data_IF_549789684656
#
_entry.id   IF_549789684656
#
_cell.length_a   1.000
_cell.length_b   1.000
_cell.length_c   1.000
_cell.angle_alpha   90.00
_cell.angle_beta   90.00
_cell.angle_gamma   90.00
#
_symmetry.space_group_name_H-M   'P 1'
#
loop_
_entity.id
_entity.type
_entity.pdbx_description
1 polymer ?
#
# COMPACT_ATOMS: atom_id res chain seq x y z
N UNK A 1 26.97 -89.52 4.07
CA UNK A 1 27.78 -88.57 3.66
C UNK A 1 26.82 -87.76 2.40
N UNK A 2 26.43 -88.04 1.73
CA UNK A 2 25.76 -87.31 0.83
C UNK A 2 24.88 -86.69 1.19
N UNK A 3 23.95 -86.66 1.96
CA UNK A 3 22.47 -86.27 2.96
C UNK A 3 23.06 -84.68 3.11
N UNK A 4 24.43 -85.10 4.09
CA UNK A 4 24.76 -83.94 4.91
C UNK A 4 25.36 -82.57 4.70
N UNK A 5 26.01 -82.78 3.28
CA UNK A 5 26.43 -82.07 2.21
C UNK A 5 25.25 -81.40 1.33
N UNK A 6 24.25 -81.83 1.23
CA UNK A 6 22.88 -81.50 0.27
C UNK A 6 22.46 -80.35 1.45
N UNK A 7 21.92 -80.86 2.50
CA UNK A 7 21.38 -80.03 3.59
C UNK A 7 22.50 -78.65 3.81
N UNK A 8 23.48 -79.21 4.39
CA UNK A 8 24.66 -77.64 4.52
C UNK A 8 24.43 -76.73 3.15
N UNK A 9 24.57 -77.55 1.91
CA UNK A 9 24.77 -76.47 0.58
C UNK A 9 22.79 -75.57 0.43
N UNK A 10 22.32 -76.05 1.18
CA UNK A 10 20.78 -75.27 1.13
C UNK A 10 20.51 -74.29 1.92
N UNK A 11 21.18 -74.69 3.43
CA UNK A 11 20.60 -73.35 4.12
C UNK A 11 22.03 -72.13 3.97
N UNK A 12 23.51 -72.56 3.26
CA UNK A 12 24.39 -71.58 2.87
C UNK A 12 23.01 -70.97 1.49
N UNK A 13 22.83 -71.50 0.56
CA UNK A 13 21.33 -70.84 -0.01
C UNK A 13 20.64 -69.61 0.14
N UNK A 14 19.94 -70.36 1.25
CA UNK A 14 18.49 -69.75 1.70
C UNK A 14 19.55 -68.21 2.36
N UNK A 15 20.58 -68.63 3.37
CA UNK A 15 21.06 -67.11 3.99
C UNK A 15 21.38 -66.34 2.61
N UNK A 16 22.41 -66.65 1.65
CA UNK A 16 22.55 -65.85 0.37
C UNK A 16 21.45 -65.05 -0.23
N UNK A 17 20.18 -66.11 -0.07
CA UNK A 17 19.22 -64.88 -1.00
C UNK A 17 18.75 -64.23 -0.22
N UNK A 18 18.28 -64.24 1.60
CA UNK A 18 18.24 -63.47 2.24
C UNK A 18 19.06 -62.36 2.42
N UNK A 19 20.03 -62.22 1.89
CA UNK A 19 21.28 -60.89 2.30
C UNK A 19 20.96 -60.32 0.71
N UNK A 20 20.73 -61.01 -0.36
CA UNK A 20 20.39 -60.24 -1.75
C UNK A 20 19.52 -59.35 -1.90
N UNK A 21 18.34 -60.33 -1.02
CA UNK A 21 16.64 -59.21 -0.95
C UNK A 21 17.25 -58.45 0.36
N UNK A 22 18.22 -58.05 1.31
CA UNK A 22 18.48 -57.17 1.85
C UNK A 22 19.44 -55.96 1.15
N UNK A 23 19.92 -56.34 0.47
CA UNK A 23 21.60 -55.54 -0.55
C UNK A 23 20.09 -54.87 -1.41
N UNK A 24 19.47 -55.56 -2.14
CA UNK A 24 18.25 -55.04 -3.06
C UNK A 24 17.36 -53.82 -2.07
N UNK A 25 17.26 -54.05 -1.07
CA UNK A 25 15.99 -53.57 -0.58
C UNK A 25 16.86 -52.00 0.10
N UNK A 26 18.37 -51.98 0.43
CA UNK A 26 19.19 -50.92 1.15
C UNK A 26 19.47 -50.22 -0.63
N UNK A 27 19.55 -50.65 -1.73
CA UNK A 27 19.89 -49.87 -2.98
C UNK A 27 18.75 -49.51 -3.72
N UNK A 28 17.47 -49.97 -3.52
CA UNK A 28 16.55 -49.24 -4.20
C UNK A 28 16.03 -48.46 -2.81
N UNK A 29 16.07 -47.99 -2.08
CA UNK A 29 16.31 -47.00 -0.66
C UNK A 29 16.96 -45.86 -1.33
N UNK A 30 18.73 -46.38 -1.32
CA UNK A 30 19.18 -45.30 -1.44
C UNK A 30 19.14 -44.33 -2.66
N UNK A 31 18.53 -45.14 -3.37
CA UNK A 31 17.81 -44.44 -5.04
C UNK A 31 17.24 -43.55 -4.85
N UNK A 32 16.19 -43.97 -3.78
CA UNK A 32 15.24 -42.40 -3.84
C UNK A 32 15.69 -41.69 -3.10
N UNK A 33 16.69 -41.52 -1.69
CA UNK A 33 17.21 -40.94 -1.42
C UNK A 33 18.13 -39.81 -2.36
N UNK A 34 19.20 -40.57 -3.62
CA UNK A 34 19.87 -39.84 -4.43
C UNK A 34 19.11 -38.94 -4.88
N UNK A 35 17.51 -39.08 -5.68
CA UNK A 35 16.59 -39.18 -6.82
C UNK A 35 15.95 -37.75 -5.45
N UNK A 36 15.52 -37.61 -4.41
CA UNK A 36 15.20 -36.49 -2.97
C UNK A 36 15.88 -35.57 -3.33
N UNK A 37 17.51 -35.88 -3.40
CA UNK A 37 18.55 -34.85 -3.19
C UNK A 37 18.73 -34.07 -4.24
N UNK A 38 18.44 -35.00 -5.66
CA UNK A 38 18.67 -34.35 -6.98
C UNK A 38 17.44 -33.23 -6.91
N UNK A 39 15.75 -33.42 -6.66
CA UNK A 39 15.23 -32.60 -6.88
C UNK A 39 14.86 -31.56 -5.73
N UNK A 40 15.76 -31.49 -4.58
CA UNK A 40 16.03 -30.71 -3.83
C UNK A 40 16.87 -29.50 -3.90
N UNK A 41 18.23 -30.11 -4.97
CA UNK A 41 19.07 -29.49 -5.47
C UNK A 41 18.29 -28.56 -6.64
N UNK A 42 17.52 -28.92 -7.55
CA UNK A 42 16.91 -28.27 -8.53
C UNK A 42 16.29 -27.39 -7.93
N UNK A 43 15.66 -27.35 -6.92
CA UNK A 43 14.93 -26.31 -6.66
C UNK A 43 15.80 -25.49 -5.42
N UNK A 44 16.83 -25.58 -4.99
CA UNK A 44 17.58 -24.36 -4.22
C UNK A 44 18.01 -23.53 -5.60
N UNK A 45 18.49 -24.14 -6.97
CA UNK A 45 19.01 -23.45 -7.59
C UNK A 45 17.73 -22.59 -8.39
N UNK A 46 16.81 -22.69 -8.83
CA UNK A 46 15.33 -22.15 -9.08
C UNK A 46 15.39 -21.29 -8.08
N UNK A 47 15.37 -21.14 -7.11
CA UNK A 47 14.97 -20.58 -5.73
C UNK A 47 16.34 -19.37 -5.40
N UNK A 48 17.55 -19.63 -5.63
CA UNK A 48 18.70 -18.81 -5.90
C UNK A 48 18.46 -17.73 -6.97
N UNK A 49 18.05 -18.18 -8.34
CA UNK A 49 17.96 -17.42 -9.40
C UNK A 49 16.75 -16.39 -8.97
N UNK A 50 15.97 -17.09 -8.78
CA UNK A 50 14.04 -16.14 -8.01
C UNK A 50 15.20 -15.15 -7.23
N UNK A 51 15.72 -15.45 -6.20
CA UNK A 51 16.56 -14.60 -5.42
C UNK A 51 17.27 -13.15 -5.72
N UNK A 52 17.97 -13.57 -6.75
CA UNK A 52 18.78 -13.18 -7.90
C UNK A 52 18.24 -11.87 -8.35
N UNK A 53 17.09 -12.29 -9.20
CA UNK A 53 16.15 -11.07 -9.96
C UNK A 53 15.72 -10.32 -9.24
N UNK A 54 14.90 -10.38 -7.64
CA UNK A 54 14.19 -9.55 -6.94
C UNK A 54 15.29 -8.71 -6.29
N UNK A 55 16.70 -9.07 -5.98
CA UNK A 55 17.44 -8.46 -5.64
C UNK A 55 17.82 -7.58 -6.57
N UNK A 56 17.91 -7.58 -8.07
CA UNK A 56 17.71 -6.42 -8.97
C UNK A 56 16.96 -5.55 -9.06
N UNK A 57 15.67 -6.34 -8.76
CA UNK A 57 14.11 -5.16 -8.87
C UNK A 57 14.27 -4.18 -7.93
N UNK A 58 14.99 -5.08 -6.68
CA UNK A 58 14.83 -3.97 -5.65
C UNK A 58 15.95 -2.77 -5.59
N UNK A 59 16.94 -3.65 -5.95
CA UNK A 59 18.17 -2.04 -6.61
C UNK A 59 18.02 -0.99 -7.04
N UNK A 60 16.71 -1.32 -8.36
CA UNK A 60 16.44 -0.99 -9.73
C UNK A 60 15.15 -0.19 -9.04
N UNK A 61 14.59 0.11 -8.38
CA UNK A 61 13.21 0.36 -7.53
C UNK A 61 13.92 1.49 -6.68
N UNK A 62 14.79 1.30 -5.70
CA UNK A 62 15.69 2.35 -4.91
C UNK A 62 16.31 3.54 -5.28
N UNK A 63 17.01 2.89 -7.16
CA UNK A 63 17.70 3.92 -7.87
C UNK A 63 16.12 5.09 -8.22
N UNK A 64 15.14 4.46 -9.00
CA UNK A 64 14.47 4.95 -8.95
C UNK A 64 13.65 6.09 -8.16
N UNK A 65 13.56 5.42 -6.90
CA UNK A 65 12.85 6.44 -5.81
C UNK A 65 14.24 7.47 -5.54
N UNK A 66 15.27 7.65 -5.61
CA UNK A 66 15.90 8.17 -5.02
C UNK A 66 16.53 9.25 -6.34
N UNK A 67 16.17 9.14 -7.91
CA UNK A 67 16.03 9.76 -9.00
C UNK A 67 14.77 10.74 -8.78
N UNK A 68 13.49 10.06 -8.47
CA UNK A 68 12.59 11.11 -7.99
C UNK A 68 12.44 12.10 -6.83
N UNK A 69 13.10 11.67 -5.77
CA UNK A 69 13.24 12.56 -4.56
C UNK A 69 14.28 13.39 -4.99
N UNK A 70 15.07 13.52 -5.88
CA UNK A 70 16.04 14.55 -6.50
C UNK A 70 15.38 15.36 -7.83
N UNK A 71 14.44 14.93 -8.19
CA UNK A 71 13.69 15.56 -9.13
C UNK A 71 12.57 16.31 -8.54
N UNK A 72 12.15 16.11 -7.23
CA UNK A 72 11.16 16.43 -6.42
C UNK A 72 11.72 17.83 -5.29
N UNK A 73 12.91 17.79 -5.07
CA UNK A 73 13.73 18.59 -4.33
C UNK A 73 14.03 19.39 -5.34
N UNK A 74 14.65 19.22 -6.50
CA UNK A 74 14.74 20.43 -7.29
C UNK A 74 13.66 21.23 -8.02
N UNK A 75 12.15 20.42 -8.31
CA UNK A 75 11.05 21.43 -8.74
C UNK A 75 10.93 21.96 -7.18
N UNK A 76 10.90 21.40 -6.03
CA UNK A 76 10.62 22.48 -4.80
C UNK A 76 11.44 23.62 -5.04
N UNK A 77 12.55 23.56 -5.80
CA UNK A 77 13.91 24.46 -5.22
C UNK A 77 13.00 25.74 -6.53
N UNK A 78 12.84 25.34 -7.68
CA UNK A 78 12.37 25.94 -8.88
C UNK A 78 10.89 26.42 -8.54
N UNK A 79 9.94 26.09 -8.20
CA UNK A 79 8.93 26.60 -7.74
C UNK A 79 8.86 28.15 -6.62
N UNK A 80 10.38 27.72 -5.38
CA UNK A 80 10.58 28.72 -4.49
C UNK A 80 11.56 30.27 -5.20
N UNK A 81 11.98 29.78 -6.61
CA UNK A 81 12.81 31.09 -7.07
C UNK A 81 11.63 31.66 -8.23
N UNK A 82 10.70 30.63 -8.64
CA UNK A 82 9.95 31.34 -9.30
C UNK A 82 9.02 32.19 -8.33
N UNK A 83 8.69 32.00 -6.92
CA UNK A 83 7.60 32.60 -6.42
C UNK A 83 8.37 34.14 -5.98
N UNK A 84 9.11 34.06 -5.68
CA UNK A 84 10.54 35.36 -5.47
C UNK A 84 10.57 36.22 -6.76
N UNK A 85 10.92 35.32 -8.13
CA UNK A 85 10.33 36.14 -9.33
C UNK A 85 9.41 37.11 -9.92
N UNK A 86 8.07 36.22 -9.28
CA UNK A 86 6.68 36.71 -9.14
C UNK A 86 6.10 37.78 -8.42
N UNK A 87 6.89 37.72 -7.27
CA UNK A 87 6.75 38.56 -6.59
C UNK A 87 7.59 40.60 -6.57
N UNK A 88 8.69 39.76 -7.73
CA UNK A 88 9.73 40.48 -7.80
C UNK A 88 9.23 41.96 -9.38
N UNK A 89 8.50 40.90 -9.96
CA UNK A 89 7.70 41.68 -11.28
C UNK A 89 6.01 42.23 -11.19
N UNK A 90 5.64 41.95 -9.60
CA UNK A 90 4.44 42.22 -8.94
C UNK A 90 4.82 43.64 -8.82
N UNK A 91 5.95 43.31 -7.65
CA UNK A 91 6.40 44.86 -7.25
C UNK A 91 6.80 45.92 -8.22
N UNK A 92 7.53 45.30 -9.33
CA UNK A 92 8.12 46.40 -10.54
C UNK A 92 6.55 47.06 -11.32
N UNK A 93 5.80 45.68 -11.31
CA UNK A 93 4.34 46.92 -12.40
C UNK A 93 3.13 47.54 -10.98
N UNK A 94 3.47 46.76 -9.89
CA UNK A 94 2.98 48.51 -8.78
C UNK A 94 3.37 48.98 -8.68
N UNK A 95 5.04 49.53 -8.70
CA UNK A 95 5.62 50.79 -9.35
C UNK A 95 5.30 51.75 -10.87
N UNK A 96 5.22 50.73 -11.87
CA UNK A 96 4.37 51.65 -12.99
C UNK A 96 3.19 51.89 -13.00
N UNK A 97 2.59 51.44 -12.41
CA UNK A 97 1.15 51.53 -12.22
C UNK A 97 1.10 52.53 -11.04
N UNK A 98 2.26 52.88 -10.12
CA UNK A 98 1.63 53.91 -8.73
C UNK A 98 2.11 55.33 -9.58
N UNK A 99 3.45 55.17 -10.63
CA UNK A 99 3.55 55.96 -11.80
C UNK A 99 2.58 56.16 -12.66
N UNK A 100 1.53 55.54 -13.51
CA UNK A 100 0.69 55.62 -14.47
C UNK A 100 -0.59 56.48 -13.52
N UNK A 101 -0.73 55.68 -12.22
CA UNK A 101 -1.92 56.41 -11.17
C UNK A 101 -1.99 57.76 -10.79
N UNK A 102 -1.10 58.49 -10.92
CA UNK A 102 -0.96 60.07 -10.92
C UNK A 102 -2.04 60.68 -11.59
N UNK A 103 -2.31 60.17 -12.49
CA UNK A 103 -3.44 60.85 -13.85
C UNK A 103 -5.31 60.55 -13.65
N UNK A 104 -5.17 59.61 -12.48
CA UNK A 104 -7.03 58.78 -12.74
C UNK A 104 -7.43 58.57 -11.81
N UNK A 105 -7.96 59.52 -10.71
CA UNK A 105 -8.99 58.93 -10.06
C UNK A 105 -10.26 58.32 -10.10
N UNK A 106 -10.83 57.52 -9.31
CA UNK A 106 -11.93 56.73 -9.11
C UNK A 106 -12.28 56.11 -9.72
N UNK A 107 -13.17 55.06 -9.65
CA UNK A 107 -14.11 54.43 -8.56
C UNK A 107 -14.12 52.88 -8.69
N UNK A 108 -14.69 52.19 -7.56
CA UNK A 108 -15.40 51.07 -6.81
C UNK A 108 -14.75 49.78 -7.86
N UNK A 109 -15.37 48.78 -6.74
CA UNK A 109 -15.87 47.16 -6.18
C UNK A 109 -14.87 45.96 -6.20
N UNK A 110 -15.15 45.38 -5.44
CA UNK A 110 -14.72 43.85 -5.36
C UNK A 110 -13.89 42.91 -4.45
N UNK A 111 -13.77 42.80 -3.64
CA UNK A 111 -13.61 41.37 -2.78
C UNK A 111 -12.45 40.73 -3.25
N UNK A 112 -11.19 40.17 -2.41
CA UNK A 112 -10.09 39.07 -2.37
C UNK A 112 -10.57 38.37 -1.82
N UNK A 113 -10.80 37.08 -2.53
CA UNK A 113 -10.93 35.67 -2.02
C UNK A 113 -9.16 35.07 -2.46
N UNK A 114 -8.55 35.70 -0.70
CA UNK A 114 -7.48 35.47 -0.22
C UNK A 114 -7.17 33.75 -0.45
N UNK A 115 -6.07 33.19 -1.13
CA UNK A 115 -5.31 31.84 -1.01
C UNK A 115 -4.56 32.11 0.30
N UNK A 116 -4.28 30.79 0.96
CA UNK A 116 -3.23 30.84 1.83
C UNK A 116 -2.72 29.36 1.81
N UNK A 117 -1.61 29.02 0.81
CA UNK A 117 -0.95 28.28 1.26
C UNK A 117 0.05 28.33 1.99
N UNK A 118 0.02 28.16 3.21
CA UNK A 118 1.22 28.34 4.31
C UNK A 118 2.04 26.65 4.96
N UNK A 119 2.82 26.27 4.25
CA UNK A 119 3.42 25.10 3.86
C UNK A 119 4.23 25.26 5.81
N UNK A 120 3.84 23.73 6.33
CA UNK A 120 4.55 23.17 6.77
C UNK A 120 4.52 21.47 7.17
N UNK A 121 5.52 21.07 7.23
CA UNK A 121 5.39 19.42 7.00
C UNK A 121 5.02 18.95 8.40
N UNK A 122 3.97 18.67 8.68
CA UNK A 122 3.07 18.08 9.86
C UNK A 122 2.68 16.63 9.30
N UNK A 123 2.57 15.45 10.12
CA UNK A 123 1.77 14.67 9.97
C UNK A 123 0.75 14.48 8.97
N UNK A 124 0.27 14.80 7.88
CA UNK A 124 -0.81 15.71 6.92
C UNK A 124 -2.03 14.47 7.73
N UNK A 125 -2.77 15.35 8.59
CA UNK A 125 -4.07 14.84 9.03
C UNK A 125 -5.26 14.78 7.50
N UNK A 126 -4.86 12.94 7.66
CA UNK A 126 -5.76 12.86 5.95
C UNK A 126 -7.30 12.71 6.27
N UNK A 127 -7.66 13.49 7.57
CA UNK A 127 -9.28 13.96 7.63
C UNK A 127 -9.68 14.87 6.82
N UNK A 128 -10.41 15.15 5.57
CA UNK A 128 -10.83 16.14 5.62
C UNK A 128 -11.79 16.89 5.48
N UNK A 129 -12.15 17.95 6.05
CA UNK A 129 -12.89 18.49 6.83
C UNK A 129 -14.09 18.87 5.53
N UNK A 130 -15.18 18.25 4.96
CA UNK A 130 -16.30 18.81 4.21
C UNK A 130 -17.52 19.29 4.38
N UNK A 131 -18.18 20.14 3.42
CA UNK A 131 -19.65 20.42 3.73
C UNK A 131 -19.97 19.76 2.43
N UNK A 132 -21.03 18.37 3.05
CA UNK A 132 -21.32 17.72 1.81
C UNK A 132 -23.48 18.40 1.80
N UNK A 133 -23.68 18.59 0.67
CA UNK A 133 -24.98 18.98 0.40
C UNK A 133 -25.57 18.04 -0.02
N UNK A 134 -26.42 16.96 0.93
CA UNK A 134 -27.22 15.51 0.29
C UNK A 134 -29.20 16.13 -0.51
N UNK A 135 -29.12 15.75 -0.81
CA UNK A 135 -30.41 15.82 -2.42
C UNK A 135 -31.25 14.27 -2.14
N UNK A 136 -32.01 14.25 -1.45
CA UNK A 136 -32.86 12.93 -1.33
C UNK A 136 -34.28 12.85 -2.27
N UNK A 137 -34.54 12.33 -3.44
CA UNK A 137 -35.91 12.39 -3.37
C UNK A 137 -37.08 12.08 -2.46
N UNK A 138 -37.99 13.26 -2.41
CA UNK A 138 -39.02 13.20 -1.49
C UNK A 138 -38.69 13.68 -0.23
N UNK A 139 -37.37 14.61 -0.16
CA UNK A 139 -37.01 15.23 1.11
C UNK A 139 -36.28 16.66 1.03
N UNK A 140 -36.57 17.37 1.86
CA UNK A 140 -35.58 18.83 1.92
C UNK A 140 -34.21 18.91 1.30
N UNK A 141 -33.37 19.15 0.42
CA UNK A 141 -31.99 19.33 0.56
C UNK A 141 -31.43 19.74 2.05
N UNK A 142 -30.28 19.31 2.52
CA UNK A 142 -29.68 19.31 3.68
C UNK A 142 -28.35 19.78 3.29
N UNK A 143 -27.33 20.20 4.53
CA UNK A 143 -26.09 20.63 4.42
C UNK A 143 -25.76 19.71 6.00
N UNK A 144 -24.45 18.60 5.88
CA UNK A 144 -23.78 18.18 6.62
C UNK A 144 -22.34 18.55 6.87
N UNK A 145 -21.46 19.01 7.51
CA UNK A 145 -19.91 18.76 7.77
C UNK A 145 -19.92 17.14 8.06
N UNK A 146 -19.08 17.00 7.50
CA UNK A 146 -18.55 15.35 7.07
C UNK A 146 -17.01 15.52 7.32
N UNK A 147 -16.32 14.39 8.06
CA UNK A 147 -14.81 14.38 8.26
C UNK A 147 -14.68 13.04 6.74
N UNK A 148 -13.91 12.71 5.46
CA UNK A 148 -13.60 12.16 5.06
C UNK A 148 -11.99 10.98 5.93
N UNK A 149 -12.73 9.68 6.24
CA UNK A 149 -11.77 8.76 6.28
C UNK A 149 -12.16 7.67 5.94
N UNK A 150 -10.29 7.45 5.05
CA UNK A 150 -10.93 6.16 3.96
C UNK A 150 -10.13 5.08 4.99
N UNK A 151 -10.70 4.80 5.74
CA UNK A 151 -10.75 3.89 6.46
C UNK A 151 -11.85 2.93 7.27
N UNK A 152 -13.14 4.09 7.44
CA UNK A 152 -14.15 3.47 7.94
C UNK A 152 -15.58 2.99 6.66
N UNK A 153 -16.00 1.78 7.07
CA UNK A 153 -16.95 1.41 6.71
C UNK A 153 -18.68 2.04 6.82
N UNK A 154 -18.50 2.40 7.94
CA UNK A 154 -19.69 3.27 8.17
C UNK A 154 -19.54 4.49 8.20
N UNK A 155 -20.67 5.38 7.59
CA UNK A 155 -20.68 6.85 8.26
C UNK A 155 -21.60 7.18 9.34
N UNK A 156 -21.64 8.17 10.22
CA UNK A 156 -22.52 8.36 11.12
C UNK A 156 -22.71 9.83 11.23
N UNK A 157 -23.53 10.40 11.42
CA UNK A 157 -24.74 11.53 11.38
C UNK A 157 -25.75 11.74 12.10
N UNK A 158 -25.30 12.90 13.16
CA UNK A 158 -26.15 13.42 14.02
C UNK A 158 -27.96 13.86 13.56
N UNK A 159 -29.09 12.86 14.13
CA UNK A 159 -30.11 12.89 13.83
C UNK A 159 -30.85 13.93 13.67
N UNK A 160 -30.07 15.03 14.49
CA UNK A 160 -31.38 16.45 14.49
C UNK A 160 -30.90 17.19 13.20
N UNK A 161 -29.96 16.82 12.74
CA UNK A 161 -29.29 17.47 10.75
C UNK A 161 -29.76 17.16 9.87
N UNK A 162 -30.92 15.80 10.41
CA UNK A 162 -31.70 15.04 9.31
C UNK A 162 -32.65 15.28 9.34
N UNK A 163 -33.69 15.89 7.90
CA UNK A 163 -35.02 16.42 8.00
C UNK A 163 -35.73 14.70 7.84
N UNK A 164 -37.07 14.66 9.21
CA UNK A 164 -37.61 13.66 9.35
C UNK A 164 -38.27 13.20 8.42
N UNK A 165 -38.15 13.40 7.09
CA UNK A 165 -38.89 12.86 5.58
C UNK A 165 -38.02 12.57 5.35
N UNK A 166 -36.82 12.41 5.79
CA UNK A 166 -35.83 11.62 4.81
C UNK A 166 -35.05 10.41 5.93
N UNK A 167 -35.95 10.39 6.90
CA UNK A 167 -35.48 9.18 8.27
C UNK A 167 -36.24 7.92 7.56
N UNK A 168 -35.72 7.17 7.61
CA UNK A 168 -36.40 5.61 7.74
C UNK A 168 -36.09 4.74 8.90
N UNK A 169 -37.34 3.53 9.74
CA UNK A 169 -37.25 2.80 10.70
C UNK A 169 -35.81 1.79 10.20
N UNK A 170 -34.69 1.82 10.24
CA UNK A 170 -33.61 0.40 10.51
C UNK A 170 -34.71 -0.88 11.07
N UNK A 171 -34.63 -1.72 9.70
CA UNK A 171 -35.31 -3.23 10.19
C UNK A 171 -34.80 -4.06 10.86
N UNK A 172 -32.84 -3.36 11.17
CA UNK A 172 -31.91 -4.39 11.53
C UNK A 172 -31.86 -3.99 12.81
N UNK A 173 -31.80 -5.17 13.93
CA UNK A 173 -31.16 -4.89 14.88
C UNK A 173 -29.57 -5.16 15.35
N UNK A 174 -29.09 -3.80 15.18
CA UNK A 174 -27.54 -3.74 15.00
C UNK A 174 -26.94 -4.09 16.47
N UNK A 175 -25.71 -4.93 16.71
CA UNK A 175 -24.83 -5.44 18.18
C UNK A 175 -23.72 -4.54 17.46
N UNK A 176 -23.55 -3.47 18.43
CA UNK A 176 -21.82 -2.82 18.74
C UNK A 176 -21.82 -3.56 19.35
N UNK A 177 -20.43 -4.32 19.03
CA UNK A 177 -19.26 -5.32 19.90
C UNK A 177 -18.47 -3.66 20.16
N UNK A 178 -18.28 -2.92 21.73
CA UNK A 178 -17.45 -2.52 22.03
C UNK A 178 -16.17 -1.42 21.26
N UNK A 179 -17.02 0.14 21.77
CA UNK A 179 -16.22 1.04 21.75
C UNK A 179 -14.94 1.58 22.62
N UNK A 180 -13.60 0.81 21.69
CA UNK A 180 -12.26 1.00 22.90
C UNK A 180 -12.43 2.55 23.08
N UNK A 181 -12.97 3.07 23.85
CA UNK A 181 -12.39 4.30 24.11
C UNK A 181 -11.29 4.33 26.06
N UNK A 182 -10.45 4.34 25.55
CA UNK A 182 -9.22 4.66 26.93
C UNK A 182 -9.54 6.48 27.55
N UNK A 183 -9.88 6.43 28.70
CA UNK A 183 -10.18 8.18 29.18
C UNK A 183 -8.79 8.88 29.16
#
# INVERSE_FOLDING_TARGET
>A
MKLYVRIWSYDILTLLMLEIKKLQGALNLEKERAKEFEEAQQLLISLAQENSQLRKEVEDWKQKYSNLEGESMELDRLKMEKADLLKEIQALKEEEEEEETYVLLAEETQTILTTEANESRKTKNMLFNLKVQLEIPGASTFKVNAILDTGATTYCVDEKVIPKEAMEKNPFLVHFSEITFKP
#
